data_IF_729637139134
#
_entry.id   IF_729637139134
#
_cell.length_a   1.000
_cell.length_b   1.000
_cell.length_c   1.000
_cell.angle_alpha   90.00
_cell.angle_beta   90.00
_cell.angle_gamma   90.00
#
_symmetry.space_group_name_H-M   'P 1'
#
loop_
_entity.id
_entity.type
_entity.pdbx_description
1 polymer ?
#
# COMPACT_ATOMS: atom_id res chain seq x y z
N UNK A 1 0.77 -50.34 53.76
CA UNK A 1 -0.89 -50.01 53.11
C UNK A 1 -0.97 -48.58 54.32
N UNK A 2 -1.10 -47.31 52.90
CA UNK A 2 -1.42 -46.43 53.98
C UNK A 2 -2.03 -45.37 52.79
N UNK A 3 -3.37 -45.39 52.53
CA UNK A 3 -4.09 -44.63 51.52
C UNK A 3 -4.28 -43.67 51.84
N UNK A 4 -4.02 -42.23 51.02
CA UNK A 4 -4.08 -40.85 51.03
C UNK A 4 -5.37 -40.53 50.26
N UNK A 5 -5.97 -40.43 51.13
CA UNK A 5 -7.32 -39.52 50.64
C UNK A 5 -7.01 -38.26 50.04
N UNK A 6 -7.62 -38.16 48.94
CA UNK A 6 -7.23 -37.14 47.75
C UNK A 6 -8.66 -36.19 48.72
N UNK A 7 -8.17 -35.11 48.84
CA UNK A 7 -9.59 -34.19 49.05
C UNK A 7 -10.30 -33.26 47.12
N UNK A 8 -11.59 -33.36 47.87
CA UNK A 8 -11.83 -32.63 46.33
C UNK A 8 -11.99 -31.12 46.10
N UNK A 9 -11.45 -30.92 45.06
CA UNK A 9 -10.94 -29.89 44.43
C UNK A 9 -12.58 -28.73 44.66
N UNK A 10 -12.75 -27.47 45.53
CA UNK A 10 -13.81 -26.76 44.96
C UNK A 10 -13.74 -26.06 43.91
N UNK A 11 -15.24 -26.47 42.86
CA UNK A 11 -15.12 -25.71 41.92
C UNK A 11 -15.52 -24.62 42.39
N UNK A 12 -14.71 -23.30 41.78
CA UNK A 12 -15.22 -21.93 42.16
C UNK A 12 -16.26 -21.72 41.20
N UNK A 13 -17.70 -21.49 41.85
CA UNK A 13 -18.90 -20.73 41.00
C UNK A 13 -18.29 -19.70 40.34
N UNK A 14 -18.38 -19.66 39.39
CA UNK A 14 -18.44 -18.28 38.67
C UNK A 14 -19.77 -17.73 39.39
N UNK A 15 -19.54 -15.94 39.92
CA UNK A 15 -20.30 -15.29 40.26
C UNK A 15 -21.19 -15.03 39.12
N UNK A 16 -22.86 -14.89 39.43
CA UNK A 16 -23.45 -14.75 38.18
C UNK A 16 -23.51 -13.16 38.33
N UNK A 17 -23.20 -12.63 37.24
CA UNK A 17 -23.37 -10.80 37.26
C UNK A 17 -24.49 -10.61 38.00
N UNK A 18 -24.46 -9.22 39.06
CA UNK A 18 -25.40 -8.62 39.61
C UNK A 18 -26.16 -7.99 38.76
N UNK A 19 -27.61 -8.15 39.01
CA UNK A 19 -28.89 -7.00 38.13
C UNK A 19 -28.51 -6.02 38.20
N UNK A 20 -27.81 -5.16 36.89
CA UNK A 20 -27.77 -3.91 36.72
C UNK A 20 -29.12 -2.73 37.82
N UNK A 21 -28.45 -1.80 37.95
CA UNK A 21 -29.67 -1.02 38.51
C UNK A 21 -30.43 -0.40 38.27
N UNK A 22 -32.26 -1.06 38.04
CA UNK A 22 -33.07 -0.19 37.38
C UNK A 22 -33.11 0.95 37.24
N UNK A 23 -33.15 1.95 36.30
CA UNK A 23 -33.15 3.06 35.70
C UNK A 23 -34.37 3.57 36.40
N UNK A 24 -34.38 5.23 37.41
CA UNK A 24 -35.46 6.10 38.19
C UNK A 24 -36.54 6.21 36.64
N UNK A 25 -37.45 6.28 37.19
CA UNK A 25 -38.53 6.46 36.31
C UNK A 25 -38.84 7.57 35.22
N UNK A 26 -38.16 8.55 35.43
CA UNK A 26 -37.99 9.57 34.75
C UNK A 26 -37.10 9.47 33.46
N UNK A 27 -35.91 8.56 33.50
CA UNK A 27 -35.05 8.04 32.92
C UNK A 27 -35.49 7.28 32.04
N UNK A 28 -36.51 6.27 32.52
CA UNK A 28 -37.16 5.34 31.39
C UNK A 28 -38.28 6.42 30.45
N UNK A 29 -38.70 7.68 30.99
CA UNK A 29 -39.22 7.93 30.15
C UNK A 29 -38.79 9.15 29.13
N UNK A 30 -37.12 9.61 29.84
CA UNK A 30 -36.57 9.83 28.90
C UNK A 30 -36.33 9.05 27.22
N UNK A 31 -35.28 8.05 27.76
CA UNK A 31 -35.37 6.65 26.92
C UNK A 31 -36.11 7.00 25.99
N UNK A 32 -37.52 6.60 26.07
CA UNK A 32 -38.96 6.98 25.49
C UNK A 32 -38.48 8.06 24.13
N UNK A 33 -38.40 9.19 24.66
CA UNK A 33 -38.20 10.23 23.85
C UNK A 33 -36.98 10.41 22.89
N UNK A 34 -35.89 9.59 23.28
CA UNK A 34 -34.46 9.48 22.31
C UNK A 34 -34.73 8.30 21.48
N UNK A 35 -35.42 6.97 21.86
CA UNK A 35 -36.06 5.67 21.06
C UNK A 35 -36.30 6.51 19.69
N UNK A 36 -37.89 7.89 20.13
CA UNK A 36 -38.63 8.64 18.96
C UNK A 36 -37.46 9.41 18.33
N UNK A 37 -36.65 10.17 18.68
CA UNK A 37 -35.47 10.28 18.02
C UNK A 37 -34.64 9.76 17.23
N UNK A 38 -33.79 8.45 17.35
CA UNK A 38 -33.60 7.46 16.69
C UNK A 38 -34.33 7.23 15.44
N UNK A 39 -35.99 6.90 15.95
CA UNK A 39 -36.39 6.39 14.81
C UNK A 39 -36.93 7.42 13.53
N UNK A 40 -36.47 8.61 14.06
CA UNK A 40 -36.78 9.87 12.70
C UNK A 40 -35.44 9.60 11.80
N UNK A 41 -34.38 9.60 12.89
CA UNK A 41 -32.78 9.69 12.75
C UNK A 41 -32.83 8.38 11.47
N UNK A 42 -33.34 7.95 11.99
CA UNK A 42 -32.95 5.99 10.81
C UNK A 42 -33.76 6.35 9.82
N UNK A 43 -35.25 6.94 9.38
CA UNK A 43 -35.75 7.39 8.42
C UNK A 43 -35.55 8.57 7.26
N UNK A 44 -34.10 9.32 8.38
CA UNK A 44 -33.40 10.51 7.55
C UNK A 44 -32.71 10.18 7.06
N UNK A 45 -31.66 8.99 7.61
CA UNK A 45 -30.57 8.06 6.50
C UNK A 45 -30.94 7.40 5.70
N UNK A 46 -31.85 6.13 5.67
CA UNK A 46 -32.93 5.95 4.52
C UNK A 46 -32.91 6.86 3.40
N UNK A 47 -33.86 7.25 3.83
CA UNK A 47 -34.37 9.18 2.41
C UNK A 47 -33.02 9.47 1.90
N UNK A 48 -32.01 9.70 2.62
CA UNK A 48 -30.27 10.24 2.43
C UNK A 48 -29.99 8.92 1.03
N UNK A 49 -29.98 7.94 1.74
CA UNK A 49 -28.86 6.69 1.01
C UNK A 49 -29.77 6.45 -0.41
N UNK A 50 -31.27 6.81 -0.14
CA UNK A 50 -32.09 6.61 -1.46
C UNK A 50 -31.69 7.78 -2.37
N UNK A 51 -31.92 8.67 -1.90
CA UNK A 51 -31.41 10.07 -2.99
C UNK A 51 -30.28 9.95 -3.69
N UNK A 52 -29.08 9.65 -2.54
CA UNK A 52 -27.66 9.34 -3.48
C UNK A 52 -27.64 8.27 -4.44
N UNK A 53 -28.53 7.09 -4.12
CA UNK A 53 -28.48 6.07 -5.25
C UNK A 53 -29.53 6.34 -6.35
N UNK A 54 -30.68 7.76 -6.23
CA UNK A 54 -31.07 7.99 -7.49
C UNK A 54 -30.21 8.79 -8.29
N UNK A 55 -29.66 10.03 -7.49
CA UNK A 55 -28.33 10.76 -8.32
C UNK A 55 -27.14 10.04 -8.40
N UNK A 56 -26.83 8.80 -7.88
CA UNK A 56 -25.41 8.32 -8.93
C UNK A 56 -26.29 7.16 -10.15
N UNK A 57 -27.51 6.82 -10.29
CA UNK A 57 -28.26 6.26 -11.49
C UNK A 57 -27.62 7.23 -12.83
N UNK A 58 -28.24 9.00 -12.64
CA UNK A 58 -28.32 10.28 -13.32
C UNK A 58 -26.44 10.38 -13.68
N UNK A 59 -25.30 10.30 -12.86
CA UNK A 59 -24.50 10.16 -12.74
C UNK A 59 -23.09 9.56 -13.49
N UNK A 60 -23.70 8.18 -13.14
CA UNK A 60 -23.08 6.65 -14.07
C UNK A 60 -22.78 7.27 -15.52
N UNK A 61 -24.25 7.56 -16.61
CA UNK A 61 -24.20 7.79 -17.73
C UNK A 61 -22.61 8.93 -18.58
N UNK A 62 -22.25 9.56 -17.55
CA UNK A 62 -21.92 10.90 -17.22
C UNK A 62 -20.42 10.55 -17.40
N UNK A 63 -20.41 9.50 -16.29
CA UNK A 63 -18.83 9.14 -16.18
C UNK A 63 -18.25 7.69 -17.03
N UNK A 64 -19.56 7.47 -17.13
CA UNK A 64 -19.29 6.35 -18.50
C UNK A 64 -18.62 6.59 -20.22
N UNK A 65 -19.11 8.15 -20.10
CA UNK A 65 -18.68 8.82 -21.55
C UNK A 65 -17.34 9.37 -21.43
N UNK A 66 -17.16 9.71 -20.09
CA UNK A 66 -15.54 9.93 -19.62
C UNK A 66 -14.65 8.58 -20.06
N UNK A 67 -15.20 7.76 -19.20
CA UNK A 67 -14.24 6.61 -19.71
C UNK A 67 -13.77 6.47 -21.18
N UNK A 68 -14.87 6.58 -21.98
CA UNK A 68 -15.41 5.81 -23.19
C UNK A 68 -14.40 6.98 -24.17
N UNK A 69 -14.11 8.11 -23.71
CA UNK A 69 -13.52 9.37 -24.36
C UNK A 69 -11.81 9.39 -24.08
N UNK A 70 -11.72 8.50 -23.04
CA UNK A 70 -10.34 8.17 -22.59
C UNK A 70 -9.49 7.15 -22.66
N UNK A 71 -10.17 5.86 -23.60
CA UNK A 71 -10.22 4.76 -24.16
C UNK A 71 -10.29 5.23 -25.56
N UNK A 72 -10.76 6.21 -26.40
CA UNK A 72 -10.43 5.93 -27.62
C UNK A 72 -9.27 6.36 -27.62
N UNK A 73 -8.90 5.32 -29.13
CA UNK A 73 -7.25 5.05 -29.65
C UNK A 73 -6.90 3.71 -29.89
N UNK A 74 -5.78 3.88 -29.75
CA UNK A 74 -4.68 2.70 -30.35
C UNK A 74 -3.59 2.64 -28.88
N UNK A 75 -4.08 1.80 -28.40
CA UNK A 75 -3.82 1.69 -26.30
C UNK A 75 -2.33 1.27 -26.21
N UNK A 76 -1.08 1.75 -25.88
CA UNK A 76 -0.22 1.13 -25.52
C UNK A 76 -0.81 1.26 -23.75
N UNK A 77 -0.88 2.25 -22.90
CA UNK A 77 -1.47 2.37 -21.76
C UNK A 77 -3.64 2.35 -21.76
N UNK A 78 -3.62 2.14 -20.47
CA UNK A 78 -5.13 1.98 -19.86
C UNK A 78 -5.89 3.14 -20.51
N UNK A 79 -5.19 4.50 -20.71
CA UNK A 79 -6.03 5.72 -21.23
C UNK A 79 -5.49 6.48 -22.55
N UNK A 80 -5.80 5.78 -23.55
CA UNK A 80 -4.79 6.08 -24.64
C UNK A 80 -5.06 7.49 -25.11
N UNK A 81 -5.89 8.44 -24.89
CA UNK A 81 -6.50 9.35 -25.30
C UNK A 81 -5.42 10.18 -24.61
N UNK A 82 -5.20 10.44 -23.37
CA UNK A 82 -4.40 10.93 -22.28
C UNK A 82 -4.04 10.10 -21.37
N UNK A 83 -2.74 9.78 -21.61
CA UNK A 83 -2.13 8.54 -20.82
C UNK A 83 -1.53 8.87 -19.84
N UNK A 84 -1.97 8.02 -19.01
CA UNK A 84 -1.67 7.90 -16.97
C UNK A 84 -2.47 8.42 -16.86
N UNK A 85 -3.77 9.06 -17.19
CA UNK A 85 -4.96 10.23 -16.77
C UNK A 85 -5.20 9.51 -14.71
N UNK A 86 -5.27 8.57 -14.77
CA UNK A 86 -5.37 7.98 -13.43
C UNK A 86 -4.36 8.22 -12.51
N UNK A 87 -3.79 7.64 -13.19
CA UNK A 87 -2.16 8.12 -12.17
C UNK A 87 -1.73 9.51 -11.87
N UNK A 88 -1.95 10.58 -12.90
CA UNK A 88 -1.53 11.75 -12.60
C UNK A 88 -2.78 12.54 -12.00
N UNK A 89 -3.98 11.80 -12.30
CA UNK A 89 -5.18 13.01 -10.71
C UNK A 89 -4.86 11.99 -9.58
N UNK A 90 -4.23 11.00 -9.35
CA UNK A 90 -4.06 10.75 -7.79
C UNK A 90 -2.56 11.09 -7.09
N UNK A 91 -1.29 11.15 -8.60
CA UNK A 91 -0.53 12.06 -7.63
C UNK A 91 -0.82 13.63 -7.63
N UNK A 92 -2.05 13.86 -7.90
CA UNK A 92 -2.09 15.29 -7.93
C UNK A 92 -3.28 15.17 -6.56
N UNK A 93 -3.90 14.52 -6.06
CA UNK A 93 -4.53 14.32 -5.18
C UNK A 93 -3.62 14.30 -3.68
N UNK A 94 -3.56 15.26 -2.51
CA UNK A 94 -2.64 15.26 -1.25
C UNK A 94 -2.79 13.23 -0.38
N UNK A 95 -3.86 13.29 -0.22
CA UNK A 95 -4.09 11.82 0.37
C UNK A 95 -3.70 10.56 -0.25
N UNK A 96 -4.01 10.44 -1.90
CA UNK A 96 -3.71 9.35 -2.84
C UNK A 96 -2.31 9.51 -2.83
N UNK A 97 -1.56 10.53 -3.33
CA UNK A 97 -0.25 11.12 -3.18
C UNK A 97 0.64 10.17 -2.49
N UNK A 98 0.45 10.38 -1.35
CA UNK A 98 1.71 9.90 -0.26
C UNK A 98 1.25 8.26 -0.53
N UNK A 99 -0.02 7.69 -0.88
CA UNK A 99 0.42 5.68 -0.99
C UNK A 99 0.35 5.22 -2.47
N UNK A 100 0.79 6.67 -3.63
CA UNK A 100 1.28 6.11 -4.88
C UNK A 100 2.74 6.36 -4.66
N UNK A 101 3.76 4.56 -5.00
CA UNK A 101 5.28 4.97 -4.84
C UNK A 101 5.47 4.69 -6.80
N UNK A 102 6.63 4.89 -6.84
CA UNK A 102 7.73 4.79 -8.18
C UNK A 102 7.49 3.45 -8.81
N UNK A 103 7.50 2.86 -7.95
CA UNK A 103 7.26 1.84 -8.82
C UNK A 103 5.89 0.96 -8.89
N UNK A 104 4.55 1.83 -7.96
CA UNK A 104 3.17 1.39 -8.58
C UNK A 104 3.18 2.13 -10.05
N UNK A 105 3.60 3.34 -10.60
CA UNK A 105 3.57 4.27 -11.46
C UNK A 105 3.14 3.45 -12.91
N UNK A 106 4.06 2.45 -13.08
CA UNK A 106 4.26 1.58 -14.14
C UNK A 106 2.68 0.29 -14.79
N UNK A 107 2.37 0.49 -13.14
CA UNK A 107 1.15 -0.34 -13.49
C UNK A 107 -0.21 0.80 -13.50
N UNK A 108 -0.11 1.59 -12.62
CA UNK A 108 -1.22 2.28 -12.53
C UNK A 108 -1.71 3.03 -14.11
N UNK A 109 -0.34 3.03 -14.91
CA UNK A 109 -0.81 3.40 -16.11
C UNK A 109 -1.63 2.58 -17.03
N UNK A 110 -2.22 2.02 -16.64
CA UNK A 110 -2.65 0.48 -16.98
C UNK A 110 -4.50 0.60 -17.13
N UNK A 111 -4.68 1.49 -15.60
CA UNK A 111 -6.06 1.94 -15.45
C UNK A 111 -6.75 2.78 -16.18
N UNK A 112 -7.59 2.02 -16.60
CA UNK A 112 -8.65 2.65 -17.43
C UNK A 112 -10.20 3.82 -16.58
N UNK A 113 -10.32 2.49 -15.43
CA UNK A 113 -11.46 3.75 -14.57
C UNK A 113 -11.51 3.15 -13.54
N UNK A 114 -12.30 3.81 -12.45
CA UNK A 114 -12.36 3.55 -10.83
C UNK A 114 -13.95 3.66 -10.70
N UNK A 115 -14.86 3.06 -10.21
CA UNK A 115 -16.14 2.72 -10.64
C UNK A 115 -16.42 2.55 -8.42
N UNK A 116 -17.82 3.29 -8.69
CA UNK A 116 -18.38 2.69 -7.02
C UNK A 116 -19.10 2.42 -6.96
N UNK A 117 -20.16 1.41 -6.30
CA UNK A 117 -21.36 0.71 -6.20
C UNK A 117 -21.84 0.42 -4.87
N UNK A 118 -22.84 0.15 -4.62
CA UNK A 118 -23.64 -0.40 -3.36
C UNK A 118 -22.93 -1.92 -3.84
N UNK A 119 -23.12 -2.18 -2.23
CA UNK A 119 -22.56 -4.22 -2.09
C UNK A 119 -24.44 -5.03 -2.51
N UNK A 120 -25.31 -4.02 -1.92
CA UNK A 120 -26.76 -4.35 -2.25
C UNK A 120 -27.99 -3.12 -2.54
N UNK A 121 -28.07 -3.25 -3.63
CA UNK A 121 -29.48 -1.81 -4.38
C UNK A 121 -29.96 -1.83 -3.41
N UNK A 122 -30.88 -2.92 -2.60
CA UNK A 122 -31.93 -3.21 -2.09
C UNK A 122 -32.04 -2.88 -0.59
N UNK A 123 -30.65 -3.40 0.06
CA UNK A 123 -30.13 -2.56 1.27
C UNK A 123 -29.10 -2.04 1.43
N UNK A 124 -28.94 -0.28 1.21
CA UNK A 124 -27.68 0.25 0.83
C UNK A 124 -26.70 0.68 2.18
N UNK A 125 -27.18 0.11 3.41
CA UNK A 125 -26.67 0.55 4.20
C UNK A 125 -25.79 -0.92 4.66
N UNK A 126 -25.54 -1.78 3.53
CA UNK A 126 -24.87 -3.18 3.88
C UNK A 126 -23.40 -2.15 3.56
N UNK A 127 -23.64 -1.88 3.05
CA UNK A 127 -21.76 -1.16 2.50
C UNK A 127 -22.20 -0.91 1.22
N UNK A 128 -20.23 -0.78 0.67
CA UNK A 128 -19.92 0.20 -0.48
C UNK A 128 -18.86 -1.14 -1.20
N UNK A 129 -18.91 -1.32 -2.68
CA UNK A 129 -17.39 -1.14 -3.40
C UNK A 129 -16.85 -0.42 -4.71
N UNK A 130 -15.37 -0.40 -4.10
CA UNK A 130 -14.91 0.18 -5.41
C UNK A 130 -14.17 -0.64 -5.93
N UNK A 131 -14.40 -0.77 -7.36
CA UNK A 131 -14.35 -1.33 -8.96
C UNK A 131 -12.70 -0.82 -9.76
N UNK A 132 -11.92 -1.30 -9.25
CA UNK A 132 -10.85 -0.45 -10.54
C UNK A 132 -10.34 -1.42 -11.55
N UNK A 133 -10.83 -0.42 -12.85
CA UNK A 133 -10.49 -1.80 -14.10
C UNK A 133 -9.23 -1.25 -14.97
N UNK A 134 -8.68 -2.34 -15.15
CA UNK A 134 -6.94 -2.14 -15.98
C UNK A 134 -7.11 -2.90 -17.60
N UNK A 135 -6.71 -1.97 -18.58
CA UNK A 135 -6.51 -2.48 -19.93
C UNK A 135 -5.13 -4.11 -19.31
N UNK A 136 -5.35 -4.67 -20.17
CA UNK A 136 -4.35 -6.06 -20.01
C UNK A 136 -3.39 -5.55 -20.43
N UNK A 137 -2.32 -6.05 -19.27
CA UNK A 137 -0.91 -5.31 -18.73
C UNK A 137 0.01 -6.15 -18.43
N UNK A 138 1.28 -6.07 -18.31
CA UNK A 138 2.73 -7.37 -18.19
C UNK A 138 2.50 -7.26 -16.78
N UNK A 139 1.89 -6.70 -15.92
CA UNK A 139 2.23 -6.89 -14.53
C UNK A 139 1.02 -8.26 -13.53
N UNK A 140 0.15 -7.98 -13.99
CA UNK A 140 -0.80 -8.77 -13.02
C UNK A 140 -1.93 -9.27 -14.80
N UNK A 141 -3.05 -10.94 -13.98
CA UNK A 141 -3.71 -11.30 -14.81
C UNK A 141 -5.49 -10.34 -14.44
N UNK A 142 -5.77 -9.82 -13.84
CA UNK A 142 -6.95 -9.54 -13.64
C UNK A 142 -7.32 -8.29 -14.23
N UNK A 143 -8.54 -8.23 -14.42
CA UNK A 143 -9.03 -7.47 -15.65
C UNK A 143 -9.87 -6.10 -14.86
N UNK A 144 -10.23 -6.81 -13.50
CA UNK A 144 -10.51 -5.47 -12.29
C UNK A 144 -9.92 -5.97 -10.84
N UNK A 145 -9.75 -5.00 -10.27
CA UNK A 145 -9.51 -5.08 -8.98
C UNK A 145 -10.65 -4.51 -8.09
N UNK A 146 -11.15 -5.32 -6.80
CA UNK A 146 -12.40 -5.12 -6.56
C UNK A 146 -11.61 -4.99 -4.64
N UNK A 147 -12.66 -3.66 -4.58
CA UNK A 147 -12.00 -3.22 -2.55
C UNK A 147 -13.81 -3.31 -2.20
N UNK A 148 -14.14 -4.29 -1.19
CA UNK A 148 -15.76 -4.50 -0.82
C UNK A 148 -15.24 -3.81 0.65
N UNK A 149 -16.48 -2.38 1.23
CA UNK A 149 -16.49 -2.33 2.25
C UNK A 149 -17.67 -2.56 2.97
N UNK A 150 -17.56 -3.56 4.22
CA UNK A 150 -18.94 -4.05 4.82
C UNK A 150 -19.14 -3.48 6.29
N UNK A 151 -20.74 -2.92 5.99
CA UNK A 151 -20.84 -2.01 7.02
C UNK A 151 -21.43 -3.01 8.10
N UNK A 152 -20.95 -2.18 9.59
CA UNK A 152 -21.28 -2.96 11.18
C UNK A 152 -22.87 -3.18 10.96
N UNK A 153 -23.11 -3.29 12.63
CA UNK A 153 -24.54 -2.66 12.93
C UNK A 153 -24.56 -1.36 13.33
N UNK A 154 -25.66 -0.99 13.52
CA UNK A 154 -25.82 0.79 13.34
C UNK A 154 -25.90 0.82 15.28
N UNK A 155 -24.94 2.41 15.33
CA UNK A 155 -24.30 2.31 16.44
C UNK A 155 -26.02 3.02 16.97
N UNK A 156 -26.47 2.06 18.89
CA UNK A 156 -27.62 2.64 19.06
C UNK A 156 -27.73 3.96 19.44
N UNK A 157 -27.05 4.79 19.92
CA UNK A 157 -26.49 6.12 20.58
C UNK A 157 -27.10 7.58 19.14
N UNK A 158 -25.81 7.03 17.93
CA UNK A 158 -25.84 8.30 16.99
C UNK A 158 -26.31 7.80 15.62
N UNK A 159 -26.90 6.04 15.95
CA UNK A 159 -27.29 5.98 14.18
C UNK A 159 -26.36 5.73 12.85
N UNK A 160 -24.93 6.14 13.31
CA UNK A 160 -24.26 5.96 12.25
C UNK A 160 -23.53 4.07 12.86
N UNK A 161 -23.04 3.69 11.16
CA UNK A 161 -22.26 2.64 10.70
C UNK A 161 -21.25 2.51 10.98
N UNK A 162 -20.37 2.34 11.54
CA UNK A 162 -18.92 1.46 10.87
C UNK A 162 -18.37 0.72 10.14
N UNK A 163 -17.42 0.99 9.53
CA UNK A 163 -16.71 -0.27 8.81
C UNK A 163 -16.48 -1.73 9.58
N UNK A 164 -16.76 -2.18 8.70
CA UNK A 164 -17.22 -3.59 9.87
C UNK A 164 -15.33 -4.75 9.53
N UNK A 165 -15.10 -4.75 8.82
CA UNK A 165 -14.36 -5.78 7.37
C UNK A 165 -14.35 -4.59 6.27
N UNK A 166 -12.95 -5.02 5.74
CA UNK A 166 -12.91 -4.91 4.30
C UNK A 166 -12.61 -6.57 3.50
N UNK A 167 -12.73 -6.47 2.12
CA UNK A 167 -12.39 -7.93 1.30
C UNK A 167 -12.19 -6.66 -0.04
N UNK A 168 -10.71 -7.72 -0.14
CA UNK A 168 -9.95 -7.08 -1.56
C UNK A 168 -9.76 -8.33 -2.32
N UNK A 169 -10.13 -7.54 -4.10
CA UNK A 169 -9.57 -9.02 -4.69
C UNK A 169 -8.02 -9.40 -4.37
N UNK A 170 -7.59 -10.26 -4.51
CA UNK A 170 -6.07 -10.74 -4.80
C UNK A 170 -5.80 -10.32 -5.91
N UNK A 171 -4.47 -9.81 -6.05
CA UNK A 171 -3.96 -9.87 -7.03
C UNK A 171 -3.05 -10.98 -7.80
N UNK A 172 -3.29 -11.47 -9.05
CA UNK A 172 -2.66 -12.30 -9.39
C UNK A 172 -1.63 -11.57 -9.94
N UNK A 173 -0.27 -11.72 -9.47
CA UNK A 173 0.61 -11.32 -10.03
C UNK A 173 1.39 -12.08 -10.95
N UNK A 174 2.14 -11.74 -12.29
CA UNK A 174 2.85 -12.40 -13.34
C UNK A 174 4.53 -12.48 -12.55
N UNK A 175 5.02 -13.29 -12.51
CA UNK A 175 6.26 -14.01 -12.35
C UNK A 175 7.34 -12.29 -12.03
N UNK A 176 7.75 -12.35 -10.97
CA UNK A 176 8.69 -11.37 -10.99
C UNK A 176 8.32 -9.93 -11.01
N UNK A 177 6.97 -9.39 -10.99
CA UNK A 177 6.13 -8.60 -11.16
C UNK A 177 5.68 -8.06 -10.25
N UNK A 178 5.36 -8.68 -9.05
CA UNK A 178 5.27 -8.10 -7.42
C UNK A 178 5.57 -7.43 -6.82
N UNK A 179 5.25 -6.21 -7.04
CA UNK A 179 5.71 -4.84 -6.90
C UNK A 179 5.60 -4.64 -4.87
N UNK A 180 4.78 -5.48 -3.89
CA UNK A 180 4.45 -4.93 -2.92
C UNK A 180 5.59 -5.79 -2.10
N UNK A 181 6.09 -6.59 -2.39
CA UNK A 181 7.38 -7.04 -2.05
C UNK A 181 8.99 -6.48 -2.62
N UNK A 182 9.78 -6.61 -1.51
CA UNK A 182 11.31 -6.38 -2.44
C UNK A 182 11.89 -7.81 -1.91
N UNK A 183 13.17 -7.74 -2.62
CA UNK A 183 14.06 -8.75 -2.43
C UNK A 183 15.34 -8.27 -1.07
N UNK A 184 15.41 -8.59 -0.25
CA UNK A 184 15.94 -8.13 0.99
C UNK A 184 17.42 -9.42 1.72
N UNK A 185 18.66 -8.82 0.91
CA UNK A 185 19.62 -10.39 1.34
C UNK A 185 19.79 -10.49 2.79
N UNK A 186 19.83 -11.38 3.44
CA UNK A 186 20.00 -11.55 4.76
C UNK A 186 21.37 -11.27 5.43
N UNK A 187 21.45 -10.45 6.24
CA UNK A 187 22.99 -10.56 6.55
C UNK A 187 23.11 -11.80 7.28
N UNK A 188 23.88 -12.43 6.67
CA UNK A 188 24.47 -13.57 7.83
C UNK A 188 25.68 -13.43 8.73
N UNK A 189 25.02 -13.32 10.27
CA UNK A 189 26.08 -13.34 11.09
C UNK A 189 27.12 -14.66 11.04
N UNK A 190 28.31 -14.16 10.30
CA UNK A 190 29.33 -15.12 10.35
C UNK A 190 30.82 -14.96 9.67
N UNK A 191 31.55 -14.76 10.07
CA UNK A 191 33.27 -14.32 9.11
C UNK A 191 34.32 -15.54 8.15
N UNK A 192 34.35 -15.59 7.45
CA UNK A 192 35.26 -16.11 6.91
C UNK A 192 34.40 -16.69 5.45
N UNK A 193 35.08 -17.61 4.36
CA UNK A 193 35.15 -18.39 3.61
C UNK A 193 33.09 -18.67 3.33
N UNK A 194 32.37 -18.61 4.09
CA UNK A 194 31.05 -18.99 4.50
C UNK A 194 30.26 -17.95 3.80
N UNK A 195 30.79 -16.59 3.87
CA UNK A 195 30.41 -15.59 3.85
C UNK A 195 29.66 -15.32 2.00
N UNK A 196 30.38 -16.01 1.13
CA UNK A 196 30.39 -15.52 -0.44
C UNK A 196 29.46 -16.93 -1.05
N UNK A 197 28.84 -17.84 0.34
CA UNK A 197 27.97 -18.94 -0.55
C UNK A 197 26.18 -18.56 0.06
N UNK A 198 25.72 -18.20 0.74
CA UNK A 198 24.36 -17.74 1.30
C UNK A 198 24.25 -16.32 1.38
N UNK A 199 24.33 -15.50 0.21
CA UNK A 199 23.16 -14.77 0.22
C UNK A 199 21.47 -15.09 -0.20
N UNK A 200 21.41 -15.81 0.19
CA UNK A 200 19.69 -15.69 0.45
C UNK A 200 18.92 -14.84 0.73
N UNK A 201 17.98 -14.53 -0.43
CA UNK A 201 17.46 -13.01 -0.53
C UNK A 201 16.39 -13.52 0.27
N UNK A 202 15.38 -12.54 0.73
CA UNK A 202 14.13 -12.67 1.74
C UNK A 202 13.40 -11.91 0.66
N UNK A 203 11.96 -12.33 0.33
CA UNK A 203 11.10 -11.34 0.50
C UNK A 203 10.50 -10.79 1.87
N UNK A 204 10.69 -9.46 1.89
CA UNK A 204 10.33 -8.52 2.67
C UNK A 204 8.89 -7.39 2.23
N UNK A 205 7.55 -7.46 3.06
CA UNK A 205 6.89 -6.21 2.44
C UNK A 205 7.56 -4.98 2.30
N UNK A 206 6.59 -4.07 1.04
CA UNK A 206 7.46 -3.23 0.64
C UNK A 206 5.93 -2.31 0.65
N UNK A 207 6.40 -1.34 1.17
CA UNK A 207 4.81 0.06 0.84
C UNK A 207 4.47 0.18 -0.76
N UNK A 208 3.59 0.57 -0.98
CA UNK A 208 2.99 0.15 -3.25
C UNK A 208 1.58 0.77 -2.71
N UNK A 209 0.71 1.44 -3.61
CA UNK A 209 -0.52 1.47 -3.36
C UNK A 209 -1.04 0.53 -3.74
N UNK A 210 -0.85 -0.62 -4.10
CA UNK A 210 -1.61 -1.88 -4.08
C UNK A 210 -0.72 -2.93 -2.69
N UNK A 211 -0.61 -2.45 -2.20
CA UNK A 211 -0.28 -3.30 -0.78
C UNK A 211 -1.61 -2.76 0.13
N UNK A 212 -1.63 -0.85 0.05
CA UNK A 212 -2.62 -0.05 1.19
C UNK A 212 -3.77 -0.64 0.89
N UNK A 213 -4.10 -0.51 -0.77
CA UNK A 213 -5.78 -0.38 -1.05
C UNK A 213 -6.08 -1.55 -1.23
N UNK A 214 -5.73 -2.54 -1.77
CA UNK A 214 -5.98 -4.23 -1.95
C UNK A 214 -5.74 -5.26 -0.39
N UNK A 215 -5.60 -4.67 0.30
CA UNK A 215 -5.40 -5.53 1.81
C UNK A 215 -6.76 -5.49 2.18
N UNK A 216 -7.41 -7.19 2.81
CA UNK A 216 -8.21 -7.53 3.21
C UNK A 216 -7.98 -7.47 4.28
N UNK A 217 -9.80 -6.59 5.61
CA UNK A 217 -9.52 -6.03 7.07
C UNK A 217 -10.54 -6.93 7.73
N UNK A 218 -10.09 -7.59 8.34
CA UNK A 218 -11.09 -8.58 9.59
C UNK A 218 -10.65 -9.12 10.79
N UNK A 219 -10.74 -9.62 11.56
CA UNK A 219 -10.66 -9.96 13.07
C UNK A 219 -9.65 -11.46 12.66
N UNK A 220 -8.52 -11.09 13.12
CA UNK A 220 -7.29 -12.20 12.27
C UNK A 220 -6.76 -12.14 11.34
N UNK A 221 -6.51 -10.98 10.73
CA UNK A 221 -6.35 -11.22 9.27
C UNK A 221 -5.10 -10.54 9.58
N UNK A 222 -3.97 -11.53 8.13
CA UNK A 222 -2.17 -11.86 8.44
C UNK A 222 -1.60 -10.42 8.28
N UNK A 223 -2.49 -9.25 7.95
CA UNK A 223 -2.32 -7.65 8.19
C UNK A 223 -2.36 -7.44 9.24
N UNK A 224 -2.97 -7.98 10.22
CA UNK A 224 -2.49 -6.63 11.83
C UNK A 224 -1.55 -7.93 11.85
N UNK A 225 -1.39 -9.04 11.81
CA UNK A 225 -0.24 -9.71 12.55
C UNK A 225 1.16 -9.01 12.01
N UNK A 226 1.31 -8.80 11.05
CA UNK A 226 2.55 -7.83 10.41
C UNK A 226 2.70 -6.73 10.93
N UNK A 227 2.01 -6.34 10.90
CA UNK A 227 1.65 -5.07 12.00
C UNK A 227 2.12 -4.79 13.40
N UNK A 228 1.61 -5.84 14.04
CA UNK A 228 2.14 -6.14 15.19
C UNK A 228 3.35 -6.62 15.34
N UNK A 229 3.80 -7.48 14.46
CA UNK A 229 5.77 -7.52 14.45
C UNK A 229 6.15 -6.92 14.00
N UNK A 230 5.78 -5.40 13.50
CA UNK A 230 6.54 -4.41 12.94
C UNK A 230 6.55 -3.34 13.95
N UNK A 231 5.68 -3.12 14.73
CA UNK A 231 5.42 -2.70 16.04
C UNK A 231 6.38 -3.27 17.20
N UNK A 232 6.65 -4.61 17.64
CA UNK A 232 7.22 -4.59 18.69
C UNK A 232 8.45 -4.98 18.31
N UNK A 233 8.81 -4.61 17.15
CA UNK A 233 10.98 -4.88 17.04
C UNK A 233 10.74 -6.29 16.86
N UNK A 234 11.00 -7.06 15.53
CA UNK A 234 11.39 -8.47 15.05
C UNK A 234 11.88 -9.38 15.80
N UNK A 235 12.17 -9.40 17.59
CA UNK A 235 12.90 -10.29 18.58
C UNK A 235 12.26 -10.14 19.74
N UNK A 236 11.44 -9.50 19.88
CA UNK A 236 10.44 -10.12 21.29
C UNK A 236 9.54 -11.20 21.21
N UNK A 237 9.54 -12.39 22.40
CA UNK A 237 8.68 -13.18 22.38
C UNK A 237 7.35 -12.42 22.96
N UNK A 238 6.71 -11.78 21.53
CA UNK A 238 5.56 -11.57 22.41
C UNK A 238 4.65 -12.70 22.87
N UNK A 239 4.62 -12.85 24.13
CA UNK A 239 3.68 -12.95 25.30
C UNK A 239 2.15 -13.26 24.27
N UNK A 240 1.89 -14.41 24.67
CA UNK A 240 0.97 -14.89 24.08
C UNK A 240 -0.34 -14.50 25.33
N UNK A 241 -0.28 -13.22 25.78
CA UNK A 241 -1.46 -12.74 26.21
C UNK A 241 -1.90 -11.84 25.11
N UNK A 242 -2.82 -12.59 24.16
CA UNK A 242 -3.74 -12.26 23.79
C UNK A 242 -5.00 -11.36 23.97
N UNK A 243 -4.44 -9.33 24.05
CA UNK A 243 -5.81 -9.02 24.69
C UNK A 243 -6.75 -8.67 23.31
N UNK A 244 -7.69 -9.60 23.68
CA UNK A 244 -8.89 -9.66 22.40
C UNK A 244 -9.14 -7.93 22.09
N UNK A 245 -9.33 -7.93 23.19
CA UNK A 245 -9.76 -6.12 23.14
C UNK A 245 -8.50 -4.50 22.23
N UNK A 246 -7.12 -5.43 22.63
CA UNK A 246 -6.62 -3.99 21.45
C UNK A 246 -6.28 -4.60 20.23
N UNK A 247 -6.68 -5.87 19.86
CA UNK A 247 -6.55 -6.76 18.37
C UNK A 247 -8.20 -5.70 17.83
N UNK A 248 -9.18 -5.68 18.34
CA UNK A 248 -10.75 -5.36 17.99
C UNK A 248 -10.04 -3.64 17.81
N UNK A 249 -9.77 -3.10 19.23
CA UNK A 249 -9.24 -1.07 19.10
C UNK A 249 -8.32 -0.59 17.55
N UNK A 250 -7.42 -2.02 17.61
CA UNK A 250 -6.11 -1.88 16.44
C UNK A 250 -6.85 -2.14 14.66
N UNK A 251 -7.80 -3.36 15.08
CA UNK A 251 -8.68 -3.22 13.75
C UNK A 251 -9.80 -1.78 13.47
N UNK A 252 -10.52 -1.72 14.47
CA UNK A 252 -11.37 -0.74 14.36
C UNK A 252 -10.57 0.73 13.91
N UNK A 253 -9.75 0.98 14.18
CA UNK A 253 -8.93 2.46 13.34
C UNK A 253 -8.03 2.10 12.28
N UNK A 254 -7.49 0.80 12.15
CA UNK A 254 -7.28 0.56 10.30
C UNK A 254 -8.69 1.13 9.65
N UNK A 255 -9.63 0.39 9.78
CA UNK A 255 -10.94 0.24 9.21
C UNK A 255 -11.31 2.18 8.82
N UNK A 256 -11.52 2.48 10.30
CA UNK A 256 -11.55 4.00 9.95
C UNK A 256 -10.95 4.41 8.73
N UNK A 257 -9.38 4.43 8.71
CA UNK A 257 -8.46 4.89 7.76
C UNK A 257 -8.90 4.02 6.82
N UNK A 258 -8.91 3.08 6.50
CA UNK A 258 -9.63 2.56 4.99
C UNK A 258 -11.01 2.85 4.29
N UNK A 259 -11.54 3.22 5.26
CA UNK A 259 -13.30 3.73 4.80
C UNK A 259 -12.68 5.05 4.52
N UNK A 260 -12.00 5.87 5.33
CA UNK A 260 -11.51 7.35 4.91
C UNK A 260 -11.05 7.40 3.11
N UNK A 261 -10.38 6.20 2.91
CA UNK A 261 -9.80 6.60 1.62
C UNK A 261 -10.93 6.04 0.45
N UNK A 262 -11.55 5.44 1.05
CA UNK A 262 -12.76 4.85 0.34
C UNK A 262 -13.82 6.27 0.00
N UNK A 263 -13.89 6.75 1.18
CA UNK A 263 -14.77 8.10 0.91
C UNK A 263 -14.07 9.14 0.19
N UNK A 264 -12.97 8.97 -0.17
CA UNK A 264 -11.61 9.77 -0.70
C UNK A 264 -12.09 9.58 -2.21
N UNK A 265 -12.03 8.36 -2.64
CA UNK A 265 -12.21 7.94 -4.22
C UNK A 265 -13.93 8.01 -4.40
N UNK A 266 -14.68 8.44 -3.54
CA UNK A 266 -16.34 8.23 -4.10
C UNK A 266 -16.64 9.53 -3.93
N UNK A 267 -16.13 10.64 -3.44
CA UNK A 267 -16.84 11.50 -3.14
C UNK A 267 -15.88 12.68 -3.80
N UNK A 268 -14.69 12.43 -3.89
CA UNK A 268 -13.65 13.50 -4.32
C UNK A 268 -12.91 13.08 -5.93
N UNK A 269 -11.85 12.06 -5.77
CA UNK A 269 -11.61 11.48 -6.95
C UNK A 269 -12.04 11.06 -8.04
N UNK A 270 -13.47 10.21 -8.12
CA UNK A 270 -14.12 9.68 -9.09
C UNK A 270 -15.16 10.68 -9.67
N UNK A 271 -15.70 11.50 -8.67
CA UNK A 271 -16.43 12.76 -9.99
C UNK A 271 -15.53 13.86 -10.18
N UNK A 272 -14.51 13.65 -10.22
CA UNK A 272 -13.54 15.30 -10.32
C UNK A 272 -12.42 14.78 -10.50
N UNK A 273 -12.28 13.50 -11.01
CA UNK A 273 -10.80 13.10 -12.02
C UNK A 273 -10.61 13.82 -12.62
N UNK A 274 -11.12 14.74 -13.66
CA UNK A 274 -10.41 15.53 -14.76
C UNK A 274 -10.06 16.69 -14.03
N UNK A 275 -10.29 17.48 -13.41
CA UNK A 275 -10.14 18.68 -11.89
C UNK A 275 -8.72 18.26 -11.37
N UNK A 276 -8.40 17.16 -10.54
CA UNK A 276 -7.42 16.46 -10.42
C UNK A 276 -6.35 16.05 -11.29
N UNK A 277 -6.78 15.52 -12.64
CA UNK A 277 -5.51 15.65 -13.40
C UNK A 277 -4.94 16.96 -13.98
N UNK A 278 -5.92 18.04 -14.41
CA UNK A 278 -5.55 18.85 -14.53
C UNK A 278 -4.61 20.09 -13.64
N UNK A 279 -4.68 19.38 -12.31
CA UNK A 279 -4.48 20.19 -10.77
C UNK A 279 -5.57 21.20 -10.69
N UNK A 280 -6.17 22.05 -11.15
CA UNK A 280 -8.03 23.01 -10.82
C UNK A 280 -8.21 22.39 -9.46
N UNK A 281 -7.94 21.37 -8.81
CA UNK A 281 -8.58 20.63 -8.17
C UNK A 281 -7.57 20.76 -6.50
N UNK A 282 -6.36 20.93 -6.85
CA UNK A 282 -5.34 20.79 -6.28
C UNK A 282 -5.14 22.12 -4.90
N UNK A 283 -5.28 22.00 -3.48
CA UNK A 283 -4.98 23.24 -2.46
C UNK A 283 -3.93 23.70 -3.20
N UNK A 284 -4.17 25.26 -2.37
CA UNK A 284 -2.69 25.79 -2.65
C UNK A 284 -1.68 25.67 -1.48
N UNK A 285 -0.42 25.57 -1.89
CA UNK A 285 0.67 25.23 -1.18
C UNK A 285 1.07 23.87 -1.01
N UNK A 286 -0.02 23.12 -1.80
CA UNK A 286 0.49 21.34 -1.87
C UNK A 286 1.25 21.48 -2.81
N UNK A 287 2.64 21.26 -2.33
CA UNK A 287 3.89 20.63 -3.39
C UNK A 287 4.21 18.99 -2.93
N UNK A 288 4.15 18.50 -4.22
CA UNK A 288 4.57 17.59 -4.42
C UNK A 288 6.46 17.12 -3.94
N UNK A 289 6.63 16.03 -3.78
CA UNK A 289 7.55 15.74 -3.24
C UNK A 289 8.17 14.58 -4.30
N UNK A 290 8.24 15.27 -5.52
CA UNK A 290 8.53 14.61 -6.71
C UNK A 290 10.17 14.87 -6.91
N UNK A 291 11.23 15.33 -5.62
CA UNK A 291 12.70 15.88 -5.98
C UNK A 291 13.32 15.10 -4.90
N UNK A 292 13.11 13.47 -4.66
CA UNK A 292 13.86 12.76 -3.48
C UNK A 292 14.45 11.39 -4.74
N UNK A 293 14.29 11.32 -5.80
CA UNK A 293 14.49 10.43 -6.67
C UNK A 293 16.20 10.48 -7.41
N UNK A 294 16.97 11.56 -6.27
CA UNK A 294 18.57 11.58 -6.64
C UNK A 294 19.04 10.25 -5.41
N UNK A 295 18.34 9.18 -5.68
CA UNK A 295 19.34 7.97 -5.15
C UNK A 295 20.81 8.37 -6.09
N UNK A 296 21.79 8.92 -5.29
CA UNK A 296 23.15 8.40 -4.68
C UNK A 296 23.09 7.35 -4.71
N UNK A 297 23.97 6.30 -5.17
CA UNK A 297 24.48 5.16 -5.39
C UNK A 297 25.61 5.37 -4.20
N UNK A 298 25.14 5.89 -3.06
CA UNK A 298 26.80 5.87 -2.18
C UNK A 298 27.12 3.94 -2.02
N UNK A 299 27.86 3.94 -3.42
CA UNK A 299 28.53 2.96 -3.11
C UNK A 299 30.00 3.43 -2.00
N UNK A 300 29.41 2.59 -0.31
CA UNK A 300 30.22 2.09 0.05
C UNK A 300 31.40 1.61 -0.12
N UNK A 301 32.44 1.81 -0.38
CA UNK A 301 33.76 1.67 -0.90
C UNK A 301 34.22 0.95 0.32
N UNK A 302 34.16 -0.35 1.01
CA UNK A 302 34.83 -0.64 2.08
C UNK A 302 36.27 -0.66 1.94
N UNK A 303 36.77 0.04 2.53
CA UNK A 303 37.73 0.31 3.24
C UNK A 303 38.68 -1.03 3.72
N UNK A 304 39.07 -2.06 3.53
CA UNK A 304 39.46 -2.91 4.13
C UNK A 304 40.64 -2.81 4.52
N UNK A 305 41.16 -2.37 5.53
CA UNK A 305 42.48 -2.10 6.33
C UNK A 305 42.98 -3.27 6.88
N UNK A 306 43.56 -4.10 6.40
CA UNK A 306 44.72 -5.45 6.85
C UNK A 306 45.28 -4.97 7.85
N UNK A 307 44.88 -5.36 8.65
CA UNK A 307 45.76 -5.42 10.02
C UNK A 307 46.74 -6.52 10.00
N UNK A 308 48.23 -6.34 9.80
CA UNK A 308 48.95 -7.25 9.37
C UNK A 308 49.49 -7.07 10.86
N UNK A 309 49.41 -8.58 11.58
CA UNK A 309 50.16 -9.14 12.67
C UNK A 309 51.30 -9.61 11.92
N UNK A 310 52.49 -9.52 12.39
CA UNK A 310 54.09 -10.05 12.55
C UNK A 310 53.39 -11.51 13.68
N UNK A 311 54.25 -12.19 13.16
CA UNK A 311 54.54 -13.59 13.54
C UNK A 311 55.95 -13.76 13.26
N UNK A 312 57.38 -13.32 13.76
CA UNK A 312 58.40 -14.11 13.59
C UNK A 312 58.19 -15.11 13.90
N UNK A 313 59.06 -16.50 12.46
CA UNK A 313 59.92 -17.88 13.46
C UNK A 313 60.91 -17.86 11.70
N UNK A 314 62.26 -17.89 12.52
CA UNK A 314 63.38 -18.80 11.42
C UNK A 314 63.28 -20.05 10.94
N UNK A 315 63.82 -19.85 9.41
CA UNK A 315 64.56 -20.81 9.24
C UNK A 315 65.18 -21.13 7.72
N UNK A 316 65.92 -20.32 7.39
CA UNK A 316 66.83 -21.31 5.94
C UNK A 316 66.73 -22.02 5.19
N UNK A 317 67.05 -21.79 4.04
CA UNK A 317 67.95 -22.15 3.43
C UNK A 317 68.06 -22.23 1.90
N UNK A 318 69.37 -21.59 1.10
CA UNK A 318 69.42 -22.07 -0.42
C UNK A 318 68.70 -22.29 -1.35
N UNK A 319 68.83 -21.54 -2.53
CA UNK A 319 69.48 -22.03 -3.87
C UNK A 319 69.04 -21.33 -5.10
N UNK A 320 69.86 -20.47 -5.40
CA UNK A 320 70.00 -20.12 -6.68
C UNK A 320 69.25 -20.05 -8.35
N UNK A 321 69.43 -19.32 -8.82
CA UNK A 321 69.64 -19.41 -10.36
C UNK A 321 68.72 -18.07 -10.81
N UNK A 322 69.07 -17.05 -11.61
CA UNK A 322 70.14 -16.25 -13.13
C UNK A 322 69.30 -16.22 -14.09
N UNK A 323 68.89 -14.99 -14.54
CA UNK A 323 68.92 -14.32 -15.85
C UNK A 323 67.54 -14.77 -16.47
N UNK A 324 66.84 -13.79 -17.33
CA UNK A 324 67.73 -12.23 -17.88
C UNK A 324 66.65 -12.11 -18.65
N UNK A 325 67.06 -10.74 -18.90
CA UNK A 325 66.16 -9.84 -19.92
C UNK A 325 66.58 -10.00 -21.43
N UNK A 326 66.21 -9.36 -22.27
CA UNK A 326 65.84 -8.15 -22.61
C UNK A 326 64.55 -7.89 -23.55
N UNK A 327 64.09 -6.79 -23.65
CA UNK A 327 64.11 -5.23 -24.87
C UNK A 327 63.68 -5.30 -25.93
N UNK A 328 62.27 -4.44 -26.29
CA UNK A 328 62.66 -3.89 -27.69
C UNK A 328 61.33 -3.60 -28.22
N UNK A 329 60.39 -3.04 -28.66
CA UNK A 329 60.63 -1.76 -29.15
C UNK A 329 59.43 -0.89 -29.78
N UNK A 330 59.82 0.33 -29.91
CA UNK A 330 58.91 1.54 -30.53
C UNK A 330 58.58 1.34 -32.09
N UNK A 331 57.17 1.94 -32.43
CA UNK A 331 57.36 2.73 -33.38
C UNK A 331 55.64 3.67 -33.82
N UNK A 332 55.62 5.02 -33.54
CA UNK A 332 54.76 6.02 -34.11
C UNK A 332 54.40 5.48 -35.80
N UNK A 333 53.78 6.00 -35.88
CA UNK A 333 53.84 7.84 -37.06
C UNK A 333 51.83 7.41 -37.15
N UNK A 334 51.05 8.79 -37.29
CA UNK A 334 50.83 9.71 -37.71
C UNK A 334 50.15 9.86 -39.13
N UNK A 335 49.34 10.90 -39.24
CA UNK A 335 48.93 11.32 -40.28
C UNK A 335 47.18 11.44 -40.32
N UNK A 336 46.34 12.97 -39.37
CA UNK A 336 46.49 14.00 -40.44
C UNK A 336 45.30 13.98 -41.90
N UNK A 337 44.36 15.03 -41.49
CA UNK A 337 43.85 15.29 -42.73
C UNK A 337 42.59 15.70 -42.38
N UNK A 338 41.82 16.41 -41.57
CA UNK A 338 41.91 17.82 -42.11
C UNK A 338 40.47 18.33 -43.17
N UNK A 339 39.26 18.83 -42.61
CA UNK A 339 38.30 20.13 -43.50
C UNK A 339 37.20 20.20 -43.31
N UNK A 340 36.85 21.36 -41.81
CA UNK A 340 36.17 22.39 -42.76
C UNK A 340 35.05 22.71 -43.17
N UNK A 341 34.14 23.54 -42.83
CA UNK A 341 32.50 23.81 -43.70
C UNK A 341 31.11 23.72 -43.06
N UNK A 342 30.33 24.27 -42.85
CA UNK A 342 30.35 25.97 -42.96
C UNK A 342 28.77 26.02 -42.05
N UNK A 343 28.82 27.39 -41.65
CA UNK A 343 27.72 27.95 -40.99
C UNK A 343 26.41 28.34 -41.92
N UNK A 344 25.20 28.05 -41.46
CA UNK A 344 23.99 28.84 -41.84
C UNK A 344 22.90 28.68 -41.10
N UNK A 345 23.10 29.87 -40.05
CA UNK A 345 21.57 30.70 -39.75
C UNK A 345 20.40 30.68 -40.35
N UNK A 346 19.30 30.94 -39.83
CA UNK A 346 18.31 31.18 -40.25
C UNK A 346 17.43 31.56 -39.48
N UNK A 347 17.54 32.68 -39.20
CA UNK A 347 16.30 33.40 -38.53
C UNK A 347 14.74 32.76 -39.43
N UNK A 348 13.80 32.99 -38.75
CA UNK A 348 12.76 33.69 -39.36
C UNK A 348 11.37 33.52 -38.69
N UNK A 349 10.97 34.41 -37.77
CA UNK A 349 9.52 35.24 -37.44
C UNK A 349 8.39 34.75 -37.48
N UNK A 350 7.41 35.10 -36.47
CA UNK A 350 6.27 35.44 -35.99
C UNK A 350 4.97 36.03 -37.22
N UNK A 351 4.11 34.67 -37.32
CA UNK A 351 2.37 35.88 -37.69
C UNK A 351 1.63 34.91 -36.45
#
# INVERSE_FOLDING_TARGET
MGLVKKAPEAEAAAKAPEPEPEDPPIVKQLKVIDDKYMTIEKEYEAAVAKVRLEYQKLQVPILEERTKMLTEGDAKTGTPALSGFWLQAFKNHPELSENVQTWDEPILEYLTDVTRHYLDESDLQKGHKLVFHFAENPHFKNKTLEKEYVMGEENPFNGEKACKSTKATEIEWNTGKNVTVQMVAKKVKGGGAKKAKAKKEKEEPRESFFREIFRSLYPGAPFLQEMKMSMFGGGGMVEEDDDEDEDEQMLEYILEQDYEIYSTFADYVIPYATRWYTGEAVPEGFERDDDDDDDEDDEEEDDDEEDSEEDESESASKGKGAKAKPKGGAKKVSGDGGTQGDKKQEECKQQ
#
